data_IF_500844588338
#
_entry.id   IF_500844588338
#
_cell.length_a   1.000
_cell.length_b   1.000
_cell.length_c   1.000
_cell.angle_alpha   90.00
_cell.angle_beta   90.00
_cell.angle_gamma   90.00
#
_symmetry.space_group_name_H-M   'P 1'
#
loop_
_entity.id
_entity.type
_entity.pdbx_description
1 polymer ?
#
# COMPACT_ATOMS: atom_id res chain seq x y z
N UNK A 1 48.58 -9.12 2.73
CA UNK A 1 47.59 -8.30 1.71
C UNK A 1 46.66 -9.21 1.58
N UNK A 2 46.90 -10.87 1.46
CA UNK A 2 45.90 -12.04 1.21
C UNK A 2 44.69 -12.07 2.54
N UNK A 3 44.94 -11.67 3.75
CA UNK A 3 43.71 -11.25 4.89
C UNK A 3 43.10 -10.56 4.78
N UNK A 4 43.40 -9.08 4.11
CA UNK A 4 42.65 -8.15 3.93
C UNK A 4 41.75 -8.85 2.47
N UNK A 5 41.78 -8.96 1.04
CA UNK A 5 41.56 -9.64 0.25
C UNK A 5 40.21 -10.72 0.89
N UNK A 6 40.50 -11.40 1.69
CA UNK A 6 39.71 -12.46 1.74
C UNK A 6 38.50 -11.87 3.07
N UNK A 7 39.10 -10.85 3.69
CA UNK A 7 37.86 -10.26 4.66
C UNK A 7 36.76 -9.12 3.64
N UNK A 8 37.10 -8.35 2.56
CA UNK A 8 36.47 -7.61 1.67
C UNK A 8 35.33 -8.57 0.99
N UNK A 9 35.60 -9.79 0.68
CA UNK A 9 34.53 -10.89 0.28
C UNK A 9 33.87 -11.54 1.22
N UNK A 10 35.01 -12.00 2.10
CA UNK A 10 33.65 -12.50 3.33
C UNK A 10 32.43 -11.78 4.12
N UNK A 11 33.06 -10.43 4.45
CA UNK A 11 32.04 -9.68 4.87
C UNK A 11 30.46 -9.40 3.92
N UNK A 12 30.29 -8.82 2.83
CA UNK A 12 29.39 -8.92 2.33
C UNK A 12 28.92 -9.98 1.88
N UNK A 13 29.72 -11.03 1.38
CA UNK A 13 28.76 -12.56 1.16
C UNK A 13 28.15 -13.33 2.71
N UNK A 14 28.30 -13.20 4.12
CA UNK A 14 27.80 -13.22 4.82
C UNK A 14 26.46 -11.77 4.76
N UNK A 15 26.37 -11.09 4.43
CA UNK A 15 25.46 -10.09 4.47
C UNK A 15 24.32 -10.06 3.36
N UNK A 16 25.09 -10.92 2.40
CA UNK A 16 23.62 -11.26 1.19
C UNK A 16 23.19 -12.86 1.77
N UNK A 17 23.35 -13.43 3.22
CA UNK A 17 23.02 -14.50 3.09
C UNK A 17 22.14 -14.19 4.63
N UNK A 18 22.38 -13.12 5.55
CA UNK A 18 21.87 -12.71 6.06
C UNK A 18 20.45 -12.01 5.89
N UNK A 19 19.44 -12.11 6.70
CA UNK A 19 17.69 -11.85 6.19
C UNK A 19 17.89 -10.42 5.05
N UNK A 20 16.56 -10.67 4.06
CA UNK A 20 16.57 -9.40 3.39
C UNK A 20 16.19 -7.99 4.22
N UNK A 21 16.38 -7.01 3.73
CA UNK A 21 16.94 -5.52 4.44
C UNK A 21 16.14 -5.16 5.46
N UNK A 22 16.53 -5.42 6.82
CA UNK A 22 15.53 -5.03 7.54
C UNK A 22 15.07 -3.43 7.56
N UNK A 23 13.72 -3.53 7.24
CA UNK A 23 12.95 -1.76 6.86
C UNK A 23 13.20 -0.82 7.59
N UNK A 24 14.70 -0.26 7.88
CA UNK A 24 14.82 1.08 9.06
C UNK A 24 15.24 2.18 8.23
N UNK A 25 14.36 3.33 7.82
CA UNK A 25 15.13 4.21 7.11
C UNK A 25 14.10 4.72 6.05
N UNK A 26 12.77 5.39 6.70
CA UNK A 26 12.49 7.11 5.62
C UNK A 26 12.24 7.00 4.57
N UNK A 27 12.39 6.58 3.59
CA UNK A 27 12.63 6.14 1.75
C UNK A 27 12.17 5.34 1.18
N UNK A 28 10.87 5.26 1.69
CA UNK A 28 10.13 4.61 0.21
C UNK A 28 8.36 4.78 1.11
N UNK A 29 7.60 5.79 1.38
CA UNK A 29 6.83 5.91 1.06
C UNK A 29 6.01 6.31 -0.17
N UNK A 30 6.69 6.20 -1.25
CA UNK A 30 6.52 5.73 -2.81
C UNK A 30 5.38 4.36 -2.60
N UNK A 31 3.70 4.79 -1.92
CA UNK A 31 2.61 3.80 -2.31
C UNK A 31 2.40 2.79 -2.06
N UNK A 32 3.88 1.68 -1.88
CA UNK A 32 3.72 -0.06 -1.85
C UNK A 32 3.90 -0.39 -0.60
N UNK A 33 3.40 0.50 0.58
CA UNK A 33 2.83 0.10 1.70
C UNK A 33 1.56 1.04 2.23
N UNK A 34 1.02 1.40 1.42
CA UNK A 34 -0.29 2.44 1.74
C UNK A 34 -1.47 2.03 1.39
N UNK A 35 -2.49 2.49 1.41
CA UNK A 35 -3.77 1.88 1.49
C UNK A 35 -4.16 2.33 -0.03
N UNK A 36 -4.65 1.39 -1.09
CA UNK A 36 -4.77 1.68 -2.46
C UNK A 36 -6.12 1.80 -2.62
N UNK A 37 -7.12 2.45 -3.15
CA UNK A 37 -8.45 2.49 -3.33
C UNK A 37 -8.88 2.07 -4.73
N UNK A 38 -9.71 1.72 -4.77
CA UNK A 38 -10.19 1.48 -6.77
C UNK A 38 -11.09 1.29 -6.12
N UNK A 39 -12.33 2.20 -7.38
CA UNK A 39 -13.58 2.10 -7.66
C UNK A 39 -13.74 1.77 -9.17
N UNK A 40 -14.87 0.87 -9.36
CA UNK A 40 -15.34 0.62 -10.65
C UNK A 40 -16.65 0.84 -10.83
N UNK A 41 -17.14 1.76 -12.23
CA UNK A 41 -18.40 2.39 -12.72
C UNK A 41 -18.92 1.37 -13.31
N UNK A 42 -20.51 1.77 -13.30
CA UNK A 42 -21.22 0.73 -13.93
C UNK A 42 -21.29 -0.50 -15.13
N UNK A 43 -19.85 0.24 -16.24
CA UNK A 43 -19.19 -0.12 -17.04
C UNK A 43 -17.98 -0.70 -16.77
N UNK A 44 -17.86 -1.31 -15.73
CA UNK A 44 -16.45 -2.09 -15.44
C UNK A 44 -15.13 -1.23 -14.94
N UNK A 45 -15.01 -0.41 -15.81
CA UNK A 45 -14.30 0.64 -15.67
C UNK A 45 -13.68 0.85 -14.28
N UNK A 46 -12.18 0.81 -13.52
CA UNK A 46 -11.50 1.06 -12.43
C UNK A 46 -11.10 2.24 -12.73
N UNK A 47 -10.96 3.47 -11.95
CA UNK A 47 -10.44 3.95 -11.36
C UNK A 47 -10.17 4.62 -10.10
N UNK A 48 -9.10 5.56 -9.29
CA UNK A 48 -9.14 5.72 -8.68
C UNK A 48 -10.01 7.21 -8.24
N UNK A 49 -10.72 7.24 -7.31
CA UNK A 49 -11.65 8.16 -6.52
C UNK A 49 -10.94 9.07 -5.97
N UNK A 50 -11.66 10.40 -6.50
CA UNK A 50 -11.20 11.77 -5.59
C UNK A 50 -11.26 11.84 -4.22
N UNK A 51 -10.43 11.77 -3.59
CA UNK A 51 -10.81 11.95 -1.66
C UNK A 51 -10.12 13.20 -1.17
N UNK A 52 -9.43 13.36 -1.99
CA UNK A 52 -8.85 14.82 -1.67
C UNK A 52 -10.05 15.63 -1.02
N UNK A 53 -10.87 15.66 -0.78
CA UNK A 53 -12.04 16.57 -0.33
C UNK A 53 -13.10 15.90 0.59
N UNK A 54 -12.63 15.44 0.31
CA UNK A 54 -13.39 13.62 1.76
C UNK A 54 -13.05 13.78 2.58
N UNK A 55 -11.03 13.17 2.84
CA UNK A 55 -10.45 12.76 3.89
C UNK A 55 -9.69 14.17 4.08
N UNK A 56 -9.47 14.51 5.40
CA UNK A 56 -8.52 15.36 5.79
C UNK A 56 -6.82 14.84 5.96
N UNK A 57 -6.56 14.64 4.85
CA UNK A 57 -5.13 14.26 5.12
C UNK A 57 -4.80 12.99 4.00
N UNK A 58 -3.52 12.31 4.04
CA UNK A 58 -3.40 11.01 3.48
C UNK A 58 -3.83 10.00 4.51
N UNK A 59 -4.39 8.93 3.40
CA UNK A 59 -4.69 7.54 4.16
C UNK A 59 -3.56 6.81 4.93
N UNK A 60 -3.82 7.06 6.34
CA UNK A 60 -2.41 6.34 7.61
C UNK A 60 -2.62 4.90 7.46
N UNK A 61 -1.59 4.42 7.28
CA UNK A 61 -1.41 3.04 7.08
C UNK A 61 -1.47 2.24 8.92
N UNK A 62 -1.40 3.17 9.76
CA UNK A 62 -1.86 2.49 11.20
C UNK A 62 -3.35 2.48 11.29
N UNK A 63 -4.35 2.63 10.40
CA UNK A 63 -5.53 2.68 10.34
C UNK A 63 -6.38 1.27 9.50
N UNK A 64 -7.22 0.04 10.72
CA UNK A 64 -7.84 -0.71 9.31
C UNK A 64 -8.97 0.37 8.72
N UNK A 65 -8.74 0.41 7.11
CA UNK A 65 -9.48 1.63 6.35
C UNK A 65 -10.29 0.61 5.64
N UNK A 66 -10.15 -0.92 5.34
CA UNK A 66 -11.10 -2.00 4.73
C UNK A 66 -12.02 -1.89 5.67
N UNK A 67 -12.78 -1.45 6.88
CA UNK A 67 -13.90 -1.65 7.71
C UNK A 67 -14.97 -0.16 7.05
N UNK A 68 -14.12 0.53 7.03
CA UNK A 68 -14.94 1.68 6.95
C UNK A 68 -14.94 3.06 6.04
N UNK A 69 -13.80 2.63 4.65
CA UNK A 69 -13.91 3.55 3.74
C UNK A 69 -14.60 2.58 2.27
N UNK A 70 -14.39 1.67 2.30
CA UNK A 70 -14.96 1.02 0.95
C UNK A 70 -16.69 1.62 1.07
N UNK A 71 -17.29 1.79 2.14
CA UNK A 71 -18.66 1.92 2.33
C UNK A 71 -18.71 4.05 1.85
N UNK A 72 -17.73 4.32 2.73
CA UNK A 72 -17.58 5.82 2.84
C UNK A 72 -17.50 6.15 1.15
N UNK A 73 -16.87 5.40 0.22
CA UNK A 73 -16.30 5.91 -1.17
C UNK A 73 -17.78 5.64 -1.92
N UNK A 74 -18.34 4.91 -1.64
CA UNK A 74 -19.48 4.43 -1.83
C UNK A 74 -20.65 6.00 -1.73
N UNK A 75 -20.25 6.50 -0.89
CA UNK A 75 -21.45 7.26 -0.44
C UNK A 75 -20.95 8.61 -1.13
N UNK A 76 -19.94 9.14 -1.06
CA UNK A 76 -19.17 10.40 -1.67
C UNK A 76 -19.00 9.95 -2.72
N UNK A 77 -18.93 9.11 -3.74
CA UNK A 77 -18.62 8.76 -5.12
C UNK A 77 -20.07 7.68 -6.00
N UNK A 78 -20.79 8.94 -6.36
CA UNK A 78 -21.99 8.37 -6.83
C UNK A 78 -22.42 7.53 -7.88
N UNK A 79 -20.78 7.51 -8.87
CA UNK A 79 -20.46 6.61 -9.81
C UNK A 79 -20.29 5.36 -9.94
N UNK A 80 -19.47 5.06 -8.47
CA UNK A 80 -19.42 3.82 -8.12
C UNK A 80 -19.81 3.14 -8.12
N UNK A 81 -20.09 1.75 -8.67
CA UNK A 81 -20.54 0.69 -8.52
C UNK A 81 -19.89 -0.43 -7.36
N UNK A 82 -18.43 -0.45 -7.73
CA UNK A 82 -18.37 -0.93 -6.70
C UNK A 82 -16.41 -0.88 -6.00
N UNK A 83 -16.15 -1.05 -4.78
CA UNK A 83 -14.88 -0.13 -4.69
C UNK A 83 -14.21 -1.40 -3.64
N UNK A 84 -13.14 -1.46 -4.20
CA UNK A 84 -11.55 -2.07 -3.11
C UNK A 84 -10.61 -1.62 -2.82
N UNK A 85 -10.64 -1.88 -1.32
CA UNK A 85 -9.82 -0.99 -0.62
C UNK A 85 -8.75 -2.55 -0.13
N UNK A 86 -7.44 -2.24 -0.83
CA UNK A 86 -6.13 -2.81 -0.41
C UNK A 86 -4.97 -2.58 0.71
N UNK A 87 -4.61 -3.01 1.84
CA UNK A 87 -3.95 -2.77 2.56
C UNK A 87 -2.47 -3.89 2.59
N UNK A 88 -1.55 -3.81 3.07
CA UNK A 88 -0.39 -4.78 2.80
C UNK A 88 -0.88 -6.51 3.10
N UNK A 89 -1.88 -6.75 4.48
CA UNK A 89 -2.20 -7.58 4.91
C UNK A 89 -4.01 -8.32 4.56
N UNK A 90 -4.68 -6.84 4.15
CA UNK A 90 -6.18 -6.54 3.80
C UNK A 90 -6.55 -6.48 2.99
N UNK A 91 -7.36 -7.51 2.33
CA UNK A 91 -8.40 -6.47 0.82
C UNK A 91 -9.98 -6.93 1.40
N UNK A 92 -10.65 -5.86 1.04
CA UNK A 92 -11.74 -5.97 0.81
C UNK A 92 -12.59 -4.99 -0.30
N UNK A 93 -13.69 -5.64 -0.94
CA UNK A 93 -14.31 -5.43 -2.13
C UNK A 93 -16.15 -5.25 -1.37
N UNK A 94 -16.04 -3.85 -1.81
CA UNK A 94 -17.76 -3.73 -1.80
C UNK A 94 -18.43 -3.68 -2.87
N UNK A 95 -19.97 -3.81 -3.08
CA UNK A 95 -20.54 -2.90 -3.92
C UNK A 95 -21.47 -1.74 -3.46
N UNK A 96 -21.40 -0.87 -4.03
CA UNK A 96 -22.32 0.17 -3.60
C UNK A 96 -23.86 -0.33 -4.14
N UNK A 97 -24.51 0.08 -3.83
CA UNK A 97 -26.31 -0.02 -4.01
C UNK A 97 -26.94 1.04 -4.19
#
# INVERSE_FOLDING_TARGET
>A
MITVLVAQVTVPTLALLDEPPTRFGFQMYSAQGGVEVTATDVHGSRFTPDLTNSLAGSLRPEFDWTRSLPEFVCEVTPRAVGVTVTQPEQKRSVRCD
#
